data_IF_054637816667
#
_entry.id   IF_054637816667
#
_cell.length_a   1.000
_cell.length_b   1.000
_cell.length_c   1.000
_cell.angle_alpha   90.00
_cell.angle_beta   90.00
_cell.angle_gamma   90.00
#
_symmetry.space_group_name_H-M   'P 1'
#
loop_
_entity.id
_entity.type
_entity.pdbx_description
1 polymer ?
#
# COMPACT_ATOMS: atom_id res chain seq x y z
N UNK A 1 -15.94 -45.75 -5.44
CA UNK A 1 -17.03 -44.71 -5.24
C UNK A 1 -17.68 -44.21 -4.32
N UNK A 2 -17.19 -44.41 -3.03
CA UNK A 2 -17.53 -43.81 -1.86
C UNK A 2 -16.40 -42.93 -1.22
N UNK A 3 -15.65 -43.04 -1.70
CA UNK A 3 -14.05 -41.89 -1.21
C UNK A 3 -14.16 -40.69 -1.62
N UNK A 4 -14.74 -40.37 -2.92
CA UNK A 4 -14.78 -38.93 -3.73
C UNK A 4 -16.14 -37.99 -2.92
N UNK A 5 -17.13 -38.47 -2.32
CA UNK A 5 -18.32 -37.72 -2.10
C UNK A 5 -17.62 -37.20 -0.49
N UNK A 6 -16.64 -37.44 0.40
CA UNK A 6 -16.67 -37.11 1.87
C UNK A 6 -15.44 -35.68 1.65
N UNK A 7 -14.87 -35.59 0.24
CA UNK A 7 -13.82 -34.42 -0.04
C UNK A 7 -14.75 -33.05 -0.21
N UNK A 8 -15.59 -33.06 -0.82
CA UNK A 8 -16.65 -32.06 -1.19
C UNK A 8 -17.79 -31.46 -0.04
N UNK A 9 -17.61 -32.70 1.02
CA UNK A 9 -18.42 -31.80 1.96
C UNK A 9 -18.47 -31.45 3.02
N UNK A 10 -16.84 -31.36 3.35
CA UNK A 10 -16.23 -30.87 4.10
C UNK A 10 -15.82 -28.75 4.08
N UNK A 11 -15.59 -28.96 2.62
CA UNK A 11 -15.70 -27.50 1.81
C UNK A 11 -16.84 -26.65 2.24
N UNK A 12 -17.86 -27.12 2.61
CA UNK A 12 -18.79 -26.22 2.69
C UNK A 12 -19.42 -25.66 4.13
N UNK A 13 -18.64 -26.24 4.82
CA UNK A 13 -19.17 -25.91 6.29
C UNK A 13 -18.78 -24.22 6.96
N UNK A 14 -17.36 -23.45 6.77
CA UNK A 14 -16.57 -22.21 6.65
C UNK A 14 -17.95 -21.16 5.58
N UNK A 15 -18.57 -21.52 4.97
CA UNK A 15 -19.35 -20.87 3.85
C UNK A 15 -20.70 -20.67 4.43
N UNK A 16 -21.45 -21.29 5.18
CA UNK A 16 -22.63 -20.82 5.72
C UNK A 16 -22.98 -19.35 6.58
N UNK A 17 -22.01 -19.31 6.87
CA UNK A 17 -22.41 -17.68 7.70
C UNK A 17 -21.94 -16.41 6.59
N UNK A 18 -21.84 -16.35 5.65
CA UNK A 18 -21.99 -15.08 4.51
C UNK A 18 -23.24 -14.78 3.89
N UNK A 19 -24.10 -15.40 3.89
CA UNK A 19 -25.34 -15.40 2.93
C UNK A 19 -26.07 -13.78 3.65
N UNK A 20 -25.17 -12.56 4.21
CA UNK A 20 -26.62 -11.70 4.37
C UNK A 20 -25.44 -10.61 3.44
N UNK A 21 -26.67 -9.92 2.38
CA UNK A 21 -25.85 -8.46 1.51
C UNK A 21 -24.97 -8.36 0.37
N UNK A 22 -25.39 -8.88 -1.30
CA UNK A 22 -25.26 -8.27 -1.90
C UNK A 22 -24.11 -8.33 -3.27
N UNK A 23 -22.69 -8.66 -2.35
CA UNK A 23 -20.94 -9.44 -2.79
C UNK A 23 -20.75 -10.29 -2.62
N UNK A 24 -20.31 -11.52 -3.21
CA UNK A 24 -20.18 -12.77 -2.73
C UNK A 24 -18.67 -12.28 -2.54
N UNK A 25 -18.05 -12.62 -1.54
CA UNK A 25 -17.01 -12.90 -1.28
C UNK A 25 -16.21 -13.39 -1.82
N UNK A 26 -14.75 -12.92 -2.39
CA UNK A 26 -13.69 -13.51 -3.35
C UNK A 26 -12.82 -14.19 -2.77
N UNK A 27 -13.50 -15.80 -2.83
CA UNK A 27 -13.03 -16.36 -2.76
C UNK A 27 -12.05 -17.25 -3.99
N UNK A 28 -10.86 -17.74 -3.53
CA UNK A 28 -10.62 -19.42 -4.89
C UNK A 28 -11.03 -20.43 -4.78
N UNK A 29 -10.52 -21.42 -5.31
CA UNK A 29 -11.05 -22.37 -5.59
C UNK A 29 -10.45 -23.74 -4.15
N UNK A 30 -9.71 -22.76 -3.52
CA UNK A 30 -9.03 -23.43 -2.22
C UNK A 30 -9.49 -22.83 -0.44
N UNK A 31 -10.66 -22.37 -1.25
CA UNK A 31 -11.44 -21.36 -0.23
C UNK A 31 -10.44 -20.24 0.74
N UNK A 32 -9.34 -19.32 -0.26
CA UNK A 32 -8.69 -18.19 0.06
C UNK A 32 -8.90 -17.27 -0.26
N UNK A 33 -8.88 -16.13 0.24
CA UNK A 33 -9.57 -15.02 -0.10
C UNK A 33 -8.27 -14.34 -1.29
N UNK A 34 -8.31 -13.97 -1.92
CA UNK A 34 -7.87 -12.51 -3.25
C UNK A 34 -8.50 -11.30 -3.25
N UNK A 35 -8.70 -10.57 -2.02
CA UNK A 35 -9.44 -9.40 -1.56
C UNK A 35 -8.94 -9.36 -0.08
N UNK A 36 -8.31 -8.79 0.12
CA UNK A 36 -8.17 -7.81 1.49
C UNK A 36 -9.13 -7.70 2.53
N UNK A 37 -9.63 -7.02 2.01
CA UNK A 37 -10.69 -5.80 2.29
C UNK A 37 -12.21 -6.67 2.73
N UNK A 38 -12.06 -7.81 1.63
CA UNK A 38 -13.17 -9.12 2.10
C UNK A 38 -12.69 -9.97 3.20
N UNK A 39 -11.39 -10.05 3.31
CA UNK A 39 -10.91 -10.93 4.36
C UNK A 39 -10.62 -10.23 5.84
N UNK A 40 -10.09 -8.69 5.75
CA UNK A 40 -10.60 -8.17 6.72
C UNK A 40 -12.22 -8.03 7.53
N UNK A 41 -13.19 -8.10 7.07
CA UNK A 41 -14.79 -8.27 6.92
C UNK A 41 -14.54 -9.91 8.40
N UNK A 42 -13.57 -10.69 7.28
CA UNK A 42 -14.29 -11.92 7.80
C UNK A 42 -13.22 -11.82 9.28
N UNK A 43 -12.08 -12.05 9.31
CA UNK A 43 -11.60 -11.77 10.64
C UNK A 43 -11.65 -10.73 11.91
N UNK A 44 -12.03 -9.93 11.48
CA UNK A 44 -12.88 -8.73 12.49
C UNK A 44 -13.91 -9.15 12.94
N UNK A 45 -15.06 -10.10 12.25
CA UNK A 45 -16.13 -10.92 12.64
C UNK A 45 -15.67 -11.97 13.63
N UNK A 46 -14.76 -12.91 13.23
CA UNK A 46 -14.11 -14.14 13.33
C UNK A 46 -12.82 -13.99 15.10
N UNK A 47 -12.42 -12.60 15.19
CA UNK A 47 -11.31 -12.27 15.86
C UNK A 47 -10.10 -12.91 15.45
N UNK A 48 -9.96 -13.36 14.19
CA UNK A 48 -8.95 -14.09 13.69
C UNK A 48 -7.56 -12.74 13.16
N UNK A 49 -6.53 -13.11 13.00
CA UNK A 49 -5.28 -12.65 12.10
C UNK A 49 -5.51 -12.97 11.03
N UNK A 50 -4.85 -12.22 10.35
CA UNK A 50 -5.20 -12.45 8.37
C UNK A 50 -3.67 -13.36 8.09
N UNK A 51 -2.92 -14.42 6.99
CA UNK A 51 -2.06 -14.87 6.53
C UNK A 51 -2.26 -14.53 5.40
N UNK A 52 -1.33 -13.45 4.94
CA UNK A 52 -1.49 -12.98 3.59
C UNK A 52 -0.43 -13.36 3.16
N UNK A 53 -0.23 -14.14 1.80
CA UNK A 53 0.44 -15.29 0.87
C UNK A 53 0.69 -14.16 -0.34
N UNK A 54 1.80 -14.38 -0.71
CA UNK A 54 2.08 -13.55 -2.64
C UNK A 54 2.90 -14.75 -3.03
N UNK A 55 2.36 -15.20 -4.30
CA UNK A 55 3.21 -16.09 -5.00
C UNK A 55 3.17 -15.94 -6.35
N UNK A 56 3.86 -16.92 -7.49
CA UNK A 56 3.88 -16.95 -8.28
C UNK A 56 3.78 -18.45 -8.86
N UNK A 57 2.73 -18.89 -9.11
CA UNK A 57 2.70 -20.36 -8.98
C UNK A 57 2.78 -21.00 -10.48
N UNK A 58 3.71 -21.58 -11.34
CA UNK A 58 3.85 -22.22 -11.98
C UNK A 58 5.18 -21.25 -12.79
N UNK A 59 5.87 -19.93 -12.08
CA UNK A 59 6.48 -19.53 -12.33
C UNK A 59 7.91 -19.33 -12.05
N UNK A 60 7.83 -19.38 -10.95
CA UNK A 60 8.81 -19.94 -9.88
C UNK A 60 8.69 -20.95 -8.92
N UNK A 61 10.12 -21.66 -8.80
CA UNK A 61 10.16 -22.93 -8.47
C UNK A 61 9.54 -22.53 -6.63
N UNK A 62 10.28 -21.78 -5.98
CA UNK A 62 9.95 -21.30 -4.72
C UNK A 62 8.46 -21.11 -4.25
N UNK A 63 7.60 -20.29 -5.04
CA UNK A 63 6.11 -20.55 -5.12
C UNK A 63 5.66 -22.15 -4.91
N UNK A 64 6.29 -22.52 -6.22
CA UNK A 64 5.12 -23.87 -6.58
C UNK A 64 5.57 -24.74 -5.06
N UNK A 65 6.59 -24.84 -4.46
CA UNK A 65 6.98 -25.59 -3.77
C UNK A 65 6.45 -25.44 -2.78
N UNK A 66 6.27 -24.07 -2.08
CA UNK A 66 5.77 -23.79 -0.89
C UNK A 66 4.21 -23.85 -1.13
N UNK A 67 3.58 -23.25 -1.78
CA UNK A 67 1.95 -23.48 -2.31
C UNK A 67 1.46 -25.28 -2.14
N UNK A 68 2.38 -25.75 -3.03
CA UNK A 68 2.12 -28.04 -3.12
C UNK A 68 2.30 -28.31 -1.53
N UNK A 69 3.89 -28.16 -1.06
CA UNK A 69 4.17 -28.87 0.05
C UNK A 69 3.78 -28.17 1.63
N UNK A 70 3.25 -26.89 1.87
CA UNK A 70 2.89 -26.23 2.29
C UNK A 70 1.33 -25.78 2.45
N UNK A 71 0.57 -25.18 1.96
CA UNK A 71 -0.18 -24.28 1.70
C UNK A 71 -1.60 -24.84 1.42
N UNK A 72 -1.09 -26.06 0.39
CA UNK A 72 -2.74 -26.43 -0.47
C UNK A 72 -2.41 -28.15 0.40
N UNK A 73 -2.07 -28.69 1.29
CA UNK A 73 -2.33 -29.66 2.43
C UNK A 73 -3.67 -29.44 2.83
N UNK A 74 -3.65 -30.97 3.60
CA UNK A 74 -4.84 -31.32 4.58
C UNK A 74 -4.44 -30.36 6.61
N UNK A 75 -2.89 -30.70 6.17
CA UNK A 75 -2.47 -29.72 7.48
C UNK A 75 -2.73 -28.81 7.52
N UNK A 76 -2.45 -28.26 6.44
CA UNK A 76 -2.48 -26.59 6.64
C UNK A 76 -3.72 -25.85 6.83
N UNK A 77 -4.70 -26.94 6.66
CA UNK A 77 -6.07 -26.84 6.67
C UNK A 77 -6.70 -26.79 7.89
N UNK A 78 -5.98 -27.65 8.65
CA UNK A 78 -6.10 -28.41 9.73
C UNK A 78 -5.71 -27.46 11.00
N UNK A 79 -4.42 -27.12 10.64
CA UNK A 79 -3.63 -26.09 11.91
C UNK A 79 -3.64 -24.70 11.46
N UNK A 80 -3.18 -24.11 10.36
CA UNK A 80 -3.06 -22.80 9.87
C UNK A 80 -4.00 -21.84 9.44
N UNK A 81 -4.81 -22.91 9.02
CA UNK A 81 -5.93 -22.23 8.59
C UNK A 81 -7.61 -22.04 9.20
N UNK A 82 -7.36 -23.09 10.12
CA UNK A 82 -8.54 -23.08 10.87
C UNK A 82 -8.56 -22.17 11.86
N UNK A 83 -7.39 -21.42 12.57
CA UNK A 83 -6.83 -20.21 13.13
C UNK A 83 -6.79 -19.32 12.47
N UNK A 84 -6.44 -18.17 11.24
CA UNK A 84 -6.16 -17.37 10.27
C UNK A 84 -7.01 -17.39 9.25
N UNK A 85 -7.27 -16.54 9.18
CA UNK A 85 -7.71 -16.03 7.40
C UNK A 85 -6.91 -15.78 6.12
N UNK A 86 -6.86 -16.98 5.38
CA UNK A 86 -5.56 -16.65 4.78
C UNK A 86 -6.13 -16.19 3.34
N UNK A 87 -5.33 -15.42 3.47
CA UNK A 87 -5.50 -14.68 1.66
C UNK A 87 -4.48 -14.80 0.72
N UNK A 88 -4.44 -15.09 -0.65
CA UNK A 88 -3.60 -15.43 -1.36
C UNK A 88 -3.37 -14.56 -2.77
N UNK A 89 -2.37 -14.11 -2.79
CA UNK A 89 -2.21 -13.21 -4.13
C UNK A 89 -1.21 -13.56 -5.02
N UNK A 90 -1.52 -14.57 -5.85
CA UNK A 90 -1.42 -15.14 -7.07
C UNK A 90 -0.67 -14.06 -8.18
N UNK A 91 0.30 -13.92 -8.50
CA UNK A 91 1.07 -12.95 -9.61
C UNK A 91 1.16 -14.23 -10.62
N UNK A 92 0.98 -14.77 -10.74
CA UNK A 92 1.08 -15.65 -12.16
C UNK A 92 0.58 -15.70 -13.37
N UNK A 93 1.64 -15.63 -14.30
CA UNK A 93 1.14 -16.22 -15.51
C UNK A 93 -0.50 -16.71 -15.94
N UNK A 94 -0.23 -17.28 -15.29
CA UNK A 94 -1.71 -17.82 -15.37
C UNK A 94 -3.16 -17.42 -14.47
N UNK A 95 -2.81 -16.28 -13.84
CA UNK A 95 -3.42 -15.27 -12.88
C UNK A 95 -3.99 -14.31 -13.61
N UNK A 96 -3.00 -13.85 -14.49
CA UNK A 96 -2.71 -12.62 -15.59
C UNK A 96 -3.59 -12.96 -16.29
N UNK A 97 -3.55 -14.57 -17.00
CA UNK A 97 -4.49 -14.95 -18.25
C UNK A 97 -6.14 -14.63 -17.86
N UNK A 98 -6.35 -14.90 -16.46
CA UNK A 98 -7.70 -14.25 -16.37
C UNK A 98 -7.93 -12.76 -16.47
N UNK A 99 -7.06 -11.78 -16.04
CA UNK A 99 -7.61 -10.69 -16.17
C UNK A 99 -7.98 -10.31 -17.97
N UNK A 100 -7.90 -11.19 -18.73
CA UNK A 100 -7.78 -10.97 -20.63
C UNK A 100 -9.35 -10.88 -20.70
N UNK A 101 -9.73 -10.17 -21.01
CA UNK A 101 -11.42 -10.13 -21.92
C UNK A 101 -11.79 -10.95 -22.73
N UNK A 102 -11.47 -11.98 -23.45
CA UNK A 102 -12.13 -12.37 -24.58
C UNK A 102 -13.48 -11.84 -25.21
N UNK A 103 -13.36 -11.59 -26.10
CA UNK A 103 -14.87 -10.90 -27.01
C UNK A 103 -15.71 -11.93 -26.96
N UNK A 104 -15.12 -13.03 -27.35
CA UNK A 104 -16.15 -14.03 -28.04
C UNK A 104 -17.08 -14.81 -26.75
N UNK A 105 -16.45 -14.42 -25.16
CA UNK A 105 -17.18 -14.62 -24.28
C UNK A 105 -17.99 -14.41 -23.94
N UNK A 106 -19.12 -15.01 -23.22
CA UNK A 106 -20.25 -14.36 -22.51
C UNK A 106 -20.03 -13.25 -21.62
N UNK A 107 -21.23 -12.14 -21.58
CA UNK A 107 -20.92 -11.29 -21.06
C UNK A 107 -20.58 -11.14 -19.28
N UNK A 108 -21.00 -12.04 -18.66
CA UNK A 108 -21.24 -12.74 -17.87
C UNK A 108 -19.10 -13.14 -17.08
N UNK A 109 -18.69 -13.83 -18.39
CA UNK A 109 -17.19 -14.41 -17.96
C UNK A 109 -16.50 -13.03 -18.52
N UNK A 110 -16.91 -12.40 -19.36
CA UNK A 110 -16.18 -10.79 -20.19
C UNK A 110 -16.10 -9.68 -18.43
N UNK A 111 -16.53 -9.65 -17.60
CA UNK A 111 -17.38 -8.90 -16.75
C UNK A 111 -16.65 -9.20 -15.45
N UNK A 112 -16.64 -11.05 -15.01
CA UNK A 112 -15.75 -11.48 -14.40
C UNK A 112 -14.68 -11.14 -14.17
N UNK A 113 -13.86 -11.03 -15.59
CA UNK A 113 -12.62 -11.04 -16.17
C UNK A 113 -12.18 -9.28 -15.94
N UNK A 114 -13.07 -8.67 -16.04
CA UNK A 114 -12.91 -7.32 -15.67
C UNK A 114 -12.64 -7.07 -14.48
N UNK A 115 -13.81 -7.75 -13.33
CA UNK A 115 -13.70 -7.86 -12.07
C UNK A 115 -12.25 -8.10 -11.50
N UNK A 116 -11.93 -8.91 -12.15
CA UNK A 116 -10.59 -9.48 -11.60
C UNK A 116 -9.37 -9.39 -12.02
N UNK A 117 -9.48 -8.00 -13.11
CA UNK A 117 -8.72 -7.35 -13.64
C UNK A 117 -8.21 -6.33 -12.57
N UNK A 118 -10.00 -5.69 -11.99
CA UNK A 118 -9.58 -4.77 -11.57
C UNK A 118 -9.02 -4.67 -9.73
N UNK A 119 -9.40 -6.50 -9.42
CA UNK A 119 -8.60 -6.33 -8.17
C UNK A 119 -7.39 -6.83 -8.28
N UNK A 120 -6.84 -7.35 -9.51
CA UNK A 120 -5.04 -7.70 -9.69
C UNK A 120 -4.67 -6.59 -9.44
N UNK A 121 -4.82 -5.49 -10.06
CA UNK A 121 -4.21 -4.15 -10.04
C UNK A 121 -4.37 -3.63 -8.67
N UNK A 122 -5.49 -4.06 -7.82
CA UNK A 122 -5.54 -3.50 -6.08
C UNK A 122 -4.44 -4.35 -5.38
N UNK A 123 -4.23 -5.34 -6.03
CA UNK A 123 -2.99 -6.15 -5.29
C UNK A 123 -1.78 -5.82 -5.26
N UNK A 124 -1.89 -5.59 -7.28
CA UNK A 124 -0.42 -5.29 -7.34
C UNK A 124 -0.05 -3.96 -6.79
N UNK A 125 -0.52 -3.05 -6.51
CA UNK A 125 -0.66 -1.89 -5.97
C UNK A 125 -0.46 -1.60 -4.20
N UNK A 126 -0.79 -2.84 -3.76
CA UNK A 126 -0.60 -2.67 -2.25
C UNK A 126 0.56 -3.59 -1.96
N UNK A 127 0.99 -4.36 -2.98
CA UNK A 127 2.30 -5.02 -2.99
C UNK A 127 3.51 -4.23 -3.31
N UNK A 128 3.34 -3.07 -4.67
CA UNK A 128 4.44 -1.70 -4.68
C UNK A 128 4.84 -1.25 -3.56
N UNK A 129 3.24 -0.72 -2.50
CA UNK A 129 3.54 0.12 -1.84
C UNK A 129 4.50 -0.76 -0.54
N UNK A 130 4.56 -1.51 -0.21
CA UNK A 130 5.38 -2.75 0.27
C UNK A 130 6.95 -3.08 0.16
N UNK A 131 7.13 -2.47 -1.21
CA UNK A 131 8.25 -2.23 -1.94
C UNK A 131 8.22 -4.26 -1.83
N UNK A 132 7.28 -4.93 -2.02
CA UNK A 132 8.04 -6.15 -1.69
C UNK A 132 8.09 -7.01 -3.33
N UNK A 133 9.75 -7.54 -3.90
CA UNK A 133 9.96 -7.80 -4.80
C UNK A 133 10.09 -9.27 -5.37
N UNK A 134 10.10 -9.90 -4.49
CA UNK A 134 9.91 -11.63 -4.31
C UNK A 134 8.82 -12.27 -3.65
N UNK A 135 8.85 -13.65 -4.61
CA UNK A 135 8.10 -14.54 -4.55
C UNK A 135 8.34 -15.65 -3.38
N UNK A 136 7.63 -16.75 -2.85
CA UNK A 136 7.21 -16.74 -2.06
C UNK A 136 6.90 -15.43 -1.01
N UNK A 137 6.50 -14.37 -0.52
CA UNK A 137 6.43 -13.56 0.65
C UNK A 137 5.29 -14.07 1.62
N UNK A 138 5.38 -13.73 2.57
CA UNK A 138 4.44 -14.24 3.51
C UNK A 138 4.42 -13.05 4.50
N UNK A 139 2.94 -13.00 5.05
CA UNK A 139 2.97 -11.62 5.96
C UNK A 139 1.86 -12.51 7.08
N UNK A 140 2.17 -11.95 8.04
CA UNK A 140 1.12 -11.91 9.51
C UNK A 140 0.83 -10.74 9.73
N UNK A 141 -0.79 -10.53 9.60
CA UNK A 141 -1.53 -9.29 9.56
C UNK A 141 -2.62 -9.51 11.03
N UNK A 142 -2.96 -8.37 11.43
CA UNK A 142 -4.12 -8.38 12.60
C UNK A 142 -5.48 -8.17 11.84
N UNK A 143 -6.42 -8.52 12.36
CA UNK A 143 -8.02 -8.82 11.53
C UNK A 143 -7.98 -7.44 11.41
N UNK A 144 -7.64 -5.96 11.64
CA UNK A 144 -7.44 -4.77 10.68
C UNK A 144 -6.56 -4.79 9.67
N UNK A 145 -5.34 -5.73 9.30
CA UNK A 145 -4.79 -5.80 8.12
C UNK A 145 -3.32 -4.78 8.34
N UNK A 146 -3.08 -4.77 9.65
CA UNK A 146 -1.93 -4.21 10.02
C UNK A 146 -0.70 -5.06 10.61
N UNK A 147 0.34 -4.94 9.89
CA UNK A 147 1.63 -6.00 10.04
C UNK A 147 1.58 -6.22 11.02
N UNK A 148 1.79 -7.32 11.56
CA UNK A 148 2.46 -8.11 13.00
C UNK A 148 3.81 -7.92 12.28
N UNK A 149 4.57 -8.63 11.45
CA UNK A 149 5.58 -9.43 10.66
C UNK A 149 5.72 -9.79 9.66
N UNK A 150 6.77 -10.12 8.89
CA UNK A 150 7.02 -10.81 7.73
C UNK A 150 7.50 -12.07 7.88
N UNK A 151 7.06 -13.06 7.37
CA UNK A 151 7.59 -14.64 7.70
C UNK A 151 8.62 -14.97 6.34
N UNK A 152 9.43 -14.83 6.75
CA UNK A 152 10.71 -15.51 5.51
C UNK A 152 10.76 -17.02 5.14
N UNK A 153 10.13 -17.00 3.55
CA UNK A 153 10.44 -18.42 3.38
C UNK A 153 11.43 -18.52 3.13
N UNK A 154 11.79 -20.00 3.39
CA UNK A 154 13.23 -20.54 3.12
C UNK A 154 13.29 -22.37 2.84
N UNK A 155 14.09 -22.57 2.17
CA UNK A 155 14.13 -24.03 1.79
C UNK A 155 13.92 -25.27 2.71
N UNK A 156 13.48 -24.78 3.98
CA UNK A 156 13.40 -25.81 5.45
C UNK A 156 12.02 -25.39 5.11
N UNK A 157 11.58 -24.71 5.06
CA UNK A 157 9.69 -24.76 5.24
C UNK A 157 9.40 -25.70 3.92
N UNK A 158 9.23 -26.99 5.22
CA UNK A 158 9.05 -27.98 4.00
C UNK A 158 7.25 -28.43 4.23
N UNK A 159 6.65 -28.06 5.21
CA UNK A 159 5.33 -28.68 5.93
C UNK A 159 4.54 -27.70 6.49
N UNK A 160 3.64 -27.81 6.81
CA UNK A 160 2.33 -26.70 7.08
C UNK A 160 3.06 -26.60 8.83
N UNK A 161 3.39 -27.41 9.58
CA UNK A 161 3.66 -27.27 10.81
C UNK A 161 5.32 -26.65 11.09
N UNK A 162 6.03 -26.04 10.34
CA UNK A 162 7.04 -25.64 10.29
C UNK A 162 6.57 -23.74 10.77
N UNK A 163 5.80 -23.31 8.96
CA UNK A 163 4.93 -22.41 9.27
C UNK A 163 3.96 -21.99 10.44
N UNK A 164 3.20 -23.24 11.06
CA UNK A 164 2.78 -23.13 11.80
C UNK A 164 3.18 -22.42 13.25
N UNK A 165 4.61 -22.46 13.48
CA UNK A 165 5.42 -22.82 14.90
C UNK A 165 6.18 -21.58 14.47
N UNK A 166 6.80 -20.96 13.33
CA UNK A 166 6.98 -19.75 13.33
C UNK A 166 5.50 -18.43 12.87
N UNK A 167 4.22 -18.94 13.34
CA UNK A 167 3.51 -17.96 13.44
C UNK A 167 3.40 -17.64 14.56
N UNK A 168 3.28 -19.15 15.65
CA UNK A 168 3.35 -19.10 17.18
C UNK A 168 4.15 -18.13 17.78
N UNK A 169 5.36 -18.66 17.30
CA UNK A 169 6.31 -17.41 17.99
C UNK A 169 6.32 -16.14 18.04
N UNK A 170 5.25 -15.28 16.82
CA UNK A 170 4.61 -14.10 17.20
C UNK A 170 3.52 -13.62 17.75
N UNK A 171 3.24 -14.67 18.20
CA UNK A 171 1.81 -14.60 19.06
C UNK A 171 2.00 -13.61 20.54
N UNK A 172 3.24 -13.30 21.14
CA UNK A 172 2.95 -12.62 22.31
C UNK A 172 3.20 -10.96 21.17
N UNK A 173 3.90 -10.64 20.16
CA UNK A 173 3.99 -8.90 19.36
C UNK A 173 2.71 -9.09 19.12
N UNK A 174 1.80 -10.32 18.75
CA UNK A 174 0.36 -9.99 17.74
C UNK A 174 -0.33 -9.25 18.69
N UNK A 175 -0.36 -9.93 20.15
CA UNK A 175 -0.94 -9.58 21.44
C UNK A 175 -0.67 -7.93 21.98
N UNK A 176 0.51 -7.47 22.28
CA UNK A 176 1.37 -6.04 21.97
C UNK A 176 0.45 -5.30 21.01
N UNK A 177 0.68 -5.80 19.84
CA UNK A 177 0.44 -4.58 18.50
C UNK A 177 -1.53 -4.84 18.66
N UNK A 178 -2.02 -5.72 19.13
CA UNK A 178 -3.84 -5.55 19.23
C UNK A 178 -3.67 -4.92 20.28
N UNK A 179 -2.95 -4.73 21.88
CA UNK A 179 -3.73 -4.12 22.86
C UNK A 179 -3.12 -2.08 22.43
N UNK A 180 -2.55 -1.87 21.26
CA UNK A 180 -2.18 -1.00 21.43
C UNK A 180 -2.80 -0.44 20.09
N UNK A 181 -3.32 -1.72 19.33
CA UNK A 181 -4.69 -1.18 18.16
C UNK A 181 -5.58 -0.72 19.31
N UNK A 182 -5.90 -1.64 20.45
CA UNK A 182 -7.59 -1.22 20.98
C UNK A 182 -7.08 0.52 21.97
N UNK A 183 -6.38 0.71 22.47
CA UNK A 183 -6.07 1.94 22.67
C UNK A 183 -6.21 3.16 22.18
N UNK A 184 -6.16 3.02 20.57
CA UNK A 184 -6.57 4.36 19.57
C UNK A 184 -7.94 3.93 19.31
N UNK A 185 -9.14 3.19 20.35
CA UNK A 185 -10.52 3.05 20.24
C UNK A 185 -10.87 3.69 21.15
N UNK A 186 -10.19 3.97 22.69
CA UNK A 186 -10.61 4.10 23.86
C UNK A 186 -10.35 5.60 24.22
N UNK A 187 -10.91 5.85 25.32
CA UNK A 187 -10.54 7.42 25.85
C UNK A 187 -11.28 8.63 25.03
N UNK A 188 -10.59 10.05 25.61
CA UNK A 188 -10.71 11.08 24.76
C UNK A 188 -10.51 11.25 23.45
N UNK A 189 -10.37 12.15 22.60
CA UNK A 189 -9.97 12.39 21.34
C UNK A 189 -8.51 12.31 21.61
N UNK A 190 -7.45 13.49 22.45
CA UNK A 190 -6.32 13.63 22.57
C UNK A 190 -5.69 12.57 22.79
N UNK A 191 -5.95 11.02 23.99
CA UNK A 191 -5.92 10.00 24.64
C UNK A 191 -5.50 9.37 23.44
N UNK A 192 -6.76 9.02 22.28
CA UNK A 192 -6.74 8.15 21.14
C UNK A 192 -5.72 9.11 19.99
N UNK A 193 -5.55 9.79 19.68
CA UNK A 193 -4.44 10.62 18.85
C UNK A 193 -2.94 10.41 19.66
N UNK A 194 -2.93 10.85 21.04
CA UNK A 194 -1.33 10.42 21.81
C UNK A 194 -1.28 8.50 21.42
N UNK A 195 -2.67 7.83 21.67
CA UNK A 195 -1.85 6.14 21.46
C UNK A 195 -1.70 5.76 19.76
N UNK A 196 -2.52 6.73 18.98
CA UNK A 196 -2.11 6.43 17.53
C UNK A 196 -0.87 6.86 16.81
N UNK A 197 -0.34 8.08 17.37
CA UNK A 197 0.82 8.84 17.20
C UNK A 197 2.59 7.19 18.16
N UNK A 198 1.71 7.32 19.22
CA UNK A 198 2.91 5.97 19.77
C UNK A 198 2.87 4.47 19.01
N UNK A 199 1.91 4.27 18.77
CA UNK A 199 1.66 2.89 17.77
C UNK A 199 2.06 3.17 16.67
N UNK A 200 1.97 4.13 15.61
CA UNK A 200 2.90 4.44 14.57
C UNK A 200 4.62 4.87 14.61
N UNK A 201 4.85 5.03 16.05
CA UNK A 201 6.29 5.43 15.65
C UNK A 201 6.85 4.24 16.54
N UNK A 202 5.77 3.07 17.04
CA UNK A 202 6.53 1.95 17.32
C UNK A 202 6.62 0.81 16.73
N UNK A 203 5.57 0.27 15.49
CA UNK A 203 5.66 -0.68 14.09
C UNK A 203 7.33 0.01 13.64
N UNK A 204 7.46 -1.08 12.46
CA UNK A 204 8.29 -0.97 11.57
C UNK A 204 8.06 0.02 10.92
N UNK A 205 8.56 1.10 10.33
CA UNK A 205 7.90 2.20 9.67
C UNK A 205 8.34 1.90 8.09
N UNK A 206 8.23 0.46 7.49
CA UNK A 206 8.44 -0.24 6.03
C UNK A 206 6.68 -0.35 6.50
N UNK A 207 5.84 -0.84 7.17
CA UNK A 207 4.54 -1.15 7.44
C UNK A 207 3.59 -0.08 7.94
N UNK A 208 3.99 1.39 8.40
CA UNK A 208 3.14 2.44 8.52
C UNK A 208 2.10 2.52 7.79
N UNK A 209 2.62 2.31 5.88
CA UNK A 209 1.54 2.64 5.07
C UNK A 209 -0.32 2.09 5.53
N UNK A 210 0.74 0.92 5.91
CA UNK A 210 -0.46 0.08 6.30
C UNK A 210 -1.72 0.10 7.28
N UNK A 211 -1.63 1.48 7.98
CA UNK A 211 -1.97 2.25 9.29
C UNK A 211 -2.68 3.73 8.88
N UNK A 212 -2.45 3.66 7.22
CA UNK A 212 -2.98 5.10 6.48
C UNK A 212 -4.66 5.36 7.38
N UNK A 213 -5.44 4.64 7.92
CA UNK A 213 -6.57 4.96 8.30
C UNK A 213 -6.57 5.48 9.44
N UNK A 214 -5.76 5.09 10.39
CA UNK A 214 -5.54 5.75 11.63
C UNK A 214 -4.63 6.99 11.61
N UNK A 215 -3.84 7.17 10.89
CA UNK A 215 -3.15 8.73 10.59
C UNK A 215 -4.21 9.93 9.77
N UNK A 216 -4.97 9.51 8.99
CA UNK A 216 -6.53 9.59 8.87
C UNK A 216 -7.29 10.69 10.04
N UNK A 217 -7.15 9.37 10.65
CA UNK A 217 -7.83 10.44 12.15
C UNK A 217 -7.62 11.13 13.46
N UNK A 218 -6.17 11.23 13.19
CA UNK A 218 -5.66 12.59 13.90
C UNK A 218 -6.22 13.79 13.82
N UNK A 219 -5.87 14.50 12.68
CA UNK A 219 -6.42 15.66 11.91
C UNK A 219 -8.21 15.71 12.67
N UNK A 220 -8.74 14.65 12.20
CA UNK A 220 -9.94 14.37 12.50
C UNK A 220 -10.86 14.85 13.84
N UNK A 221 -9.56 13.84 14.79
CA UNK A 221 -9.98 13.64 16.29
C UNK A 221 -9.42 15.33 16.88
N UNK A 222 -8.43 15.65 16.57
CA UNK A 222 -7.70 17.26 16.86
C UNK A 222 -7.69 18.30 16.13
N UNK A 223 -9.48 18.62 15.71
CA UNK A 223 -9.33 19.92 15.09
C UNK A 223 -8.90 21.23 16.17
N UNK A 224 -8.21 21.03 16.91
CA UNK A 224 -7.85 22.45 17.36
C UNK A 224 -6.24 22.18 17.39
N UNK A 225 -4.92 20.98 17.15
CA UNK A 225 -3.98 20.58 16.92
C UNK A 225 -3.71 20.95 19.11
N UNK A 226 -4.56 20.21 19.71
CA UNK A 226 -3.73 19.93 21.08
C UNK A 226 -2.28 19.01 21.39
N UNK A 227 -2.81 18.26 20.43
CA UNK A 227 -1.71 17.60 20.43
C UNK A 227 -0.45 17.91 19.86
N UNK A 228 -0.13 19.31 18.86
CA UNK A 228 0.49 19.37 18.05
C UNK A 228 1.11 18.32 16.60
N UNK A 229 0.29 17.75 16.71
CA UNK A 229 1.05 16.68 15.81
C UNK A 229 -0.16 16.64 14.38
N UNK A 230 -0.60 17.32 14.44
CA UNK A 230 -1.68 17.42 13.19
C UNK A 230 -1.14 17.82 11.78
N UNK A 231 -0.08 18.85 12.58
CA UNK A 231 0.76 19.39 10.90
C UNK A 231 1.30 18.14 10.50
N UNK A 232 1.96 17.39 10.80
CA UNK A 232 3.16 15.85 10.89
C UNK A 232 2.81 15.34 10.43
N UNK A 233 1.11 14.46 10.50
CA UNK A 233 0.20 13.73 9.65
C UNK A 233 -0.16 14.27 8.87
N UNK A 234 -0.57 15.36 8.60
CA UNK A 234 -1.12 16.12 7.17
C UNK A 234 0.19 15.89 6.13
N UNK A 235 1.51 16.21 6.52
CA UNK A 235 1.97 16.12 5.71
C UNK A 235 2.77 14.56 5.78
N UNK A 236 2.82 13.64 6.33
CA UNK A 236 2.94 12.18 6.23
C UNK A 236 1.96 11.60 5.28
N UNK A 237 0.81 11.96 5.75
CA UNK A 237 -0.33 11.35 4.55
C UNK A 237 -0.79 12.10 2.81
N UNK A 238 0.14 13.20 2.69
CA UNK A 238 0.65 13.21 1.68
C UNK A 238 1.19 12.82 0.48
N UNK A 239 2.40 12.87 1.69
CA UNK A 239 3.18 12.05 1.16
C UNK A 239 3.09 10.61 0.48
N UNK A 240 2.20 9.86 1.50
CA UNK A 240 2.11 8.58 1.26
C UNK A 240 0.94 8.60 -0.13
N UNK A 241 0.30 9.41 -0.43
CA UNK A 241 -1.11 9.86 -1.53
C UNK A 241 0.33 9.88 -2.83
N UNK A 242 0.93 10.40 -2.92
CA UNK A 242 1.92 10.37 -3.52
C UNK A 242 2.67 9.14 -3.94
N UNK A 243 2.39 7.97 -3.28
CA UNK A 243 3.39 7.13 -3.45
C UNK A 243 1.73 6.37 -4.70
N UNK A 244 0.47 6.29 -4.67
CA UNK A 244 -0.47 5.55 -5.08
C UNK A 244 -0.42 6.06 -6.53
N UNK A 245 -0.01 7.53 -6.75
CA UNK A 245 -0.06 8.67 -8.11
C UNK A 245 1.20 8.11 -9.06
N UNK A 246 2.23 7.93 -8.05
CA UNK A 246 3.53 7.53 -8.89
C UNK A 246 3.62 5.55 -9.36
N UNK A 247 2.75 5.21 -8.44
CA UNK A 247 2.54 3.87 -8.87
C UNK A 247 1.94 3.84 -10.57
N UNK A 248 1.02 4.59 -10.50
CA UNK A 248 -0.10 4.98 -11.87
C UNK A 248 0.63 5.86 -12.98
N UNK A 249 1.82 6.05 -13.05
CA UNK A 249 2.31 7.21 -13.52
C UNK A 249 1.69 8.58 -13.78
N UNK A 250 0.71 9.12 -12.51
CA UNK A 250 -0.29 10.07 -12.81
C UNK A 250 0.67 11.08 -11.83
N UNK A 251 1.78 11.98 -12.39
CA UNK A 251 2.16 12.92 -11.86
C UNK A 251 1.49 13.87 -11.50
N UNK A 252 0.63 14.40 -12.12
CA UNK A 252 0.08 15.41 -11.64
C UNK A 252 -0.81 15.20 -10.48
N UNK A 253 -1.49 14.05 -10.31
CA UNK A 253 -2.07 13.59 -9.36
C UNK A 253 -1.45 13.75 -7.92
N UNK A 254 0.09 13.21 -8.47
CA UNK A 254 1.13 13.29 -7.57
C UNK A 254 1.25 14.74 -6.83
N UNK A 255 1.56 15.46 -7.65
CA UNK A 255 1.67 17.39 -7.25
C UNK A 255 0.70 17.54 -6.77
N UNK A 256 -0.95 17.35 -7.03
CA UNK A 256 -1.69 17.77 -6.48
C UNK A 256 -1.73 17.44 -4.89
N UNK A 257 -1.42 16.20 -4.44
CA UNK A 257 -0.92 15.97 -2.95
C UNK A 257 -0.33 16.92 -2.40
N UNK A 258 0.83 17.31 -2.35
CA UNK A 258 1.38 18.78 -1.99
C UNK A 258 0.51 20.19 -2.36
N UNK A 259 -0.14 20.34 -2.79
CA UNK A 259 -0.46 21.39 -3.41
C UNK A 259 -1.72 22.03 -2.67
N UNK A 260 -2.07 20.76 -2.39
CA UNK A 260 -3.76 20.69 -1.86
C UNK A 260 -3.43 21.12 -0.67
N UNK A 261 -2.12 21.03 0.38
CA UNK A 261 -1.96 21.32 1.82
C UNK A 261 -1.01 22.84 2.02
N UNK A 262 -0.29 23.68 0.71
CA UNK A 262 0.16 24.41 0.18
C UNK A 262 -0.60 25.53 1.83
N UNK A 263 -1.93 25.88 1.67
CA UNK A 263 -1.75 26.95 2.74
C UNK A 263 -3.13 26.24 3.72
N UNK A 264 -2.14 24.84 4.36
CA UNK A 264 -2.84 24.50 5.71
C UNK A 264 -2.43 25.15 6.81
N UNK A 265 -3.28 25.64 7.75
CA UNK A 265 -3.44 26.32 9.11
C UNK A 265 -2.66 25.47 10.15
N UNK A 266 -2.63 24.26 10.13
CA UNK A 266 -1.29 24.07 11.13
C UNK A 266 -0.46 23.79 10.37
N UNK A 267 0.03 24.31 8.96
CA UNK A 267 1.90 23.91 8.88
C UNK A 267 1.99 25.01 9.19
N UNK A 268 3.70 24.85 9.91
CA UNK A 268 4.76 26.22 10.04
C UNK A 268 5.39 26.43 9.34
N UNK A 269 5.80 27.60 9.56
CA UNK A 269 6.51 27.95 7.99
C UNK A 269 7.84 26.55 7.14
N UNK A 270 8.27 26.06 8.18
CA UNK A 270 9.50 25.19 7.50
C UNK A 270 8.14 24.05 6.83
N UNK A 271 7.22 23.22 7.20
CA UNK A 271 6.28 22.45 6.51
C UNK A 271 5.77 23.21 5.67
N UNK A 272 5.40 24.49 5.46
CA UNK A 272 4.86 24.88 4.27
C UNK A 272 6.22 25.35 2.93
N UNK A 273 7.03 25.31 4.01
CA UNK A 273 8.57 25.34 2.90
C UNK A 273 8.77 24.01 2.34
N UNK A 274 8.82 23.43 2.73
CA UNK A 274 8.66 21.61 2.79
C UNK A 274 7.81 21.19 1.36
N UNK A 275 6.78 21.28 1.37
CA UNK A 275 4.98 20.66 0.61
C UNK A 275 5.76 21.71 -0.80
N UNK A 276 6.28 22.75 -0.72
CA UNK A 276 6.30 23.72 -2.15
C UNK A 276 7.52 23.03 -2.73
N UNK A 277 8.19 22.71 -2.29
CA UNK A 277 9.64 22.51 -2.66
C UNK A 277 9.05 20.79 -3.06
N UNK A 278 8.57 20.11 -2.62
CA UNK A 278 8.14 19.05 -2.51
C UNK A 278 7.45 18.67 -4.28
N UNK A 279 6.27 19.62 -4.07
CA UNK A 279 5.56 20.35 -5.35
C UNK A 279 6.46 20.42 -6.13
N UNK A 280 7.78 21.54 -6.48
CA UNK A 280 8.36 21.67 -7.27
C UNK A 280 8.52 20.49 -8.04
N UNK A 281 9.79 19.70 -7.44
CA UNK A 281 10.75 18.55 -7.04
C UNK A 281 9.53 17.99 -7.90
N UNK A 282 8.71 17.09 -7.60
CA UNK A 282 7.66 16.06 -8.25
C UNK A 282 7.36 16.74 -9.62
N UNK A 283 6.97 17.62 -9.61
CA UNK A 283 6.62 18.52 -11.09
C UNK A 283 7.77 18.29 -12.15
N UNK A 284 8.86 19.10 -11.94
CA UNK A 284 10.11 18.21 -12.49
C UNK A 284 10.49 17.25 -13.12
N UNK A 285 10.75 16.14 -11.81
CA UNK A 285 11.22 15.16 -12.23
C UNK A 285 9.79 14.38 -13.06
N UNK A 286 9.25 14.74 -13.36
CA UNK A 286 7.79 13.79 -13.83
C UNK A 286 7.76 14.43 -15.26
N UNK A 287 9.19 15.31 -15.90
CA UNK A 287 9.72 15.50 -16.92
C UNK A 287 8.29 16.55 -17.40
N UNK A 288 7.64 16.93 -16.72
CA UNK A 288 6.77 18.70 -17.11
C UNK A 288 7.85 19.37 -17.54
N UNK A 289 7.14 20.34 -18.44
CA UNK A 289 7.97 21.26 -18.80
C UNK A 289 7.30 22.93 -18.41
N UNK A 290 6.19 22.57 -17.48
CA UNK A 290 5.78 23.83 -16.79
C UNK A 290 6.68 24.66 -16.13
N UNK A 291 7.82 25.46 -16.61
CA UNK A 291 9.10 25.40 -16.13
C UNK A 291 8.38 26.49 -15.07
N UNK A 292 8.06 27.78 -15.09
CA UNK A 292 7.28 28.69 -14.68
C UNK A 292 6.71 28.35 -13.35
N UNK A 293 5.73 27.13 -13.27
CA UNK A 293 5.05 26.92 -12.00
C UNK A 293 6.27 26.01 -11.14
N UNK A 294 7.42 25.36 -11.33
CA UNK A 294 8.40 25.05 -11.04
C UNK A 294 9.11 26.02 -10.40
N UNK A 295 9.05 27.26 -11.31
CA UNK A 295 10.64 28.58 -10.49
C UNK A 295 9.34 28.99 -9.84
N UNK A 296 8.11 29.03 -9.74
CA UNK A 296 6.83 29.95 -8.36
C UNK A 296 7.03 28.86 -7.54
N UNK A 297 7.01 27.76 -7.53
CA UNK A 297 7.48 26.79 -5.91
C UNK A 297 8.32 27.00 -5.31
N UNK A 298 9.14 27.18 -6.02
CA UNK A 298 10.89 27.16 -4.98
C UNK A 298 10.91 28.30 -4.77
N UNK A 299 10.57 29.50 -5.76
CA UNK A 299 10.69 31.14 -5.05
C UNK A 299 9.50 31.35 -3.79
N UNK A 300 8.32 30.79 -4.07
CA UNK A 300 7.59 30.94 -3.11
C UNK A 300 8.01 29.85 -1.57
N UNK A 301 8.60 28.96 -1.99
CA UNK A 301 9.33 27.98 -0.72
C UNK A 301 10.05 28.98 -0.32
N UNK A 302 11.50 29.41 -0.89
CA UNK A 302 12.44 30.06 -0.43
C UNK A 302 11.30 31.74 0.39
N UNK A 303 10.58 32.23 -0.03
CA UNK A 303 10.05 33.55 0.42
C UNK A 303 9.79 32.96 2.09
N UNK A 304 8.95 31.85 2.29
CA UNK A 304 8.22 31.47 3.43
C UNK A 304 8.78 31.50 4.59
N UNK A 305 10.09 30.48 4.42
CA UNK A 305 10.99 30.47 5.17
C UNK A 305 12.44 31.09 5.37
N UNK A 306 12.49 31.95 4.91
CA UNK A 306 13.93 32.86 4.03
C UNK A 306 15.11 32.37 4.89
N UNK A 307 14.98 32.06 6.03
CA UNK A 307 16.48 32.18 7.32
C UNK A 307 16.32 30.05 7.29
N UNK A 308 15.42 29.37 7.10
CA UNK A 308 15.40 28.24 7.33
C UNK A 308 16.58 27.32 6.81
N UNK A 309 16.60 26.08 7.73
CA UNK A 309 17.65 25.41 7.33
C UNK A 309 17.73 25.13 5.89
N UNK A 310 16.70 24.15 5.24
CA UNK A 310 16.93 24.06 3.71
C UNK A 310 16.89 25.34 2.84
N UNK A 311 16.83 26.37 3.13
CA UNK A 311 16.44 28.18 2.28
C UNK A 311 17.85 27.52 1.46
N UNK A 312 18.85 27.40 1.47
CA UNK A 312 20.48 27.46 0.75
C UNK A 312 20.28 26.63 0.04
N UNK A 313 19.66 24.98 -0.05
CA UNK A 313 19.60 24.20 -0.90
C UNK A 313 18.51 24.30 -1.85
N UNK A 314 17.22 24.99 -1.39
CA UNK A 314 16.32 25.06 -2.30
C UNK A 314 16.65 26.32 -3.16
N UNK A 315 17.52 26.93 -2.88
CA UNK A 315 17.66 28.63 -3.68
C UNK A 315 18.75 28.10 -4.71
N UNK A 316 20.07 27.16 -4.50
CA UNK A 316 20.85 26.27 -5.22
C UNK A 316 19.80 25.69 -6.38
N UNK A 317 18.95 24.74 -5.86
CA UNK A 317 17.63 24.06 -6.88
C UNK A 317 16.99 25.08 -7.67
N UNK A 318 16.79 26.25 -7.34
CA UNK A 318 16.61 27.01 -8.05
C UNK A 318 17.31 27.67 -9.75
N UNK A 319 18.02 27.93 -8.93
CA UNK A 319 19.17 28.73 -9.77
C UNK A 319 19.41 27.54 -10.93
N UNK A 320 19.60 26.16 -10.46
CA UNK A 320 19.76 25.29 -11.66
C UNK A 320 19.05 25.29 -12.13
N UNK A 321 17.45 25.02 -11.60
CA UNK A 321 16.17 25.35 -12.79
C UNK A 321 16.49 26.57 -13.71
N UNK A 322 16.74 27.60 -13.69
CA UNK A 322 17.05 28.61 -14.25
C UNK A 322 18.18 28.72 -15.13
N UNK A 323 18.75 28.00 -14.83
CA UNK A 323 20.42 27.87 -15.83
C UNK A 323 19.68 26.84 -16.92
N UNK A 324 19.33 26.06 -16.62
CA UNK A 324 19.16 24.81 -17.75
C UNK A 324 17.71 25.69 -18.05
N UNK A 325 16.93 25.94 -17.86
CA UNK A 325 15.70 26.64 -19.08
C UNK A 325 16.66 27.80 -19.98
N UNK A 326 17.46 28.45 -19.78
CA UNK A 326 18.05 29.71 -20.48
C UNK A 326 19.08 29.14 -21.17
N UNK A 327 20.03 27.72 -21.02
CA UNK A 327 20.80 26.79 -21.72
C UNK A 327 20.01 26.38 -22.83
N UNK A 328 18.59 26.06 -22.43
CA UNK A 328 17.79 25.33 -23.39
C UNK A 328 17.30 26.08 -24.90
N UNK A 329 16.85 27.65 -23.98
CA UNK A 329 16.51 28.81 -25.07
C UNK A 329 17.40 29.29 -25.83
N UNK A 330 18.59 29.62 -25.44
CA UNK A 330 19.92 29.81 -26.50
C UNK A 330 20.07 28.86 -27.10
N UNK A 331 20.45 27.40 -26.99
CA UNK A 331 20.94 26.30 -27.88
C UNK A 331 19.53 26.14 -28.98
N UNK A 332 18.30 26.42 -28.75
CA UNK A 332 17.14 26.75 -29.82
C UNK A 332 17.07 27.88 -30.99
N UNK A 333 17.98 29.01 -30.55
CA UNK A 333 18.18 30.27 -31.03
C UNK A 333 19.08 29.89 -32.27
N UNK A 334 20.58 29.25 -32.20
CA UNK A 334 21.42 28.83 -32.31
C UNK A 334 21.15 27.61 -33.51
N UNK A 335 20.30 27.01 -33.24
CA UNK A 335 19.72 26.17 -34.17
C UNK A 335 19.01 26.60 -35.46
N UNK A 336 18.55 27.79 -34.86
CA UNK A 336 17.26 28.24 -35.66
C UNK A 336 18.22 29.77 -36.89
N UNK A 337 19.56 30.07 -36.60
CA UNK A 337 20.67 30.70 -36.66
C UNK A 337 21.56 30.47 -38.22
N UNK A 338 21.07 29.00 -38.38
CA UNK A 338 22.05 28.02 -39.42
C UNK A 338 21.55 28.80 -40.26
N UNK A 339 23.03 29.25 -41.17
CA UNK A 339 22.53 30.16 -42.73
C UNK A 339 22.22 29.23 -44.04
N UNK A 340 21.16 29.12 -44.50
CA UNK A 340 20.68 28.36 -45.45
C UNK A 340 22.36 28.51 -46.51
N UNK A 341 22.85 27.45 -46.80
CA UNK A 341 23.82 27.73 -47.48
C UNK A 341 23.69 27.56 -49.25
N UNK A 342 23.70 28.66 -50.02
CA UNK A 342 23.53 29.00 -50.96
C UNK A 342 24.46 27.93 -52.05
#
# INVERSE_FOLDING_TARGET
>A
MKKIFVKVLFCLFIIVGLCSCGNKAKIDENGFFYDLDDAKKVAEKNDKNILLLLTSEGDDFASGDFLNNVVKTQEFTDTVAKDNVVVLFDFSQKSFEKTVVNPEATKKEQKAAEEYGVQMQKNFTFVNKLNIQVTPSIFYLTKEGYCIDQIRYYDGMTDASVLQSMIETLGQESLELRTMIDATKTGSNLEKVTAIDNLLKTVNPEYTILMQDLMEKIPELDKSNESGLVAEYIVALAELKVMDFYVNNDAFGAVQCYTSIFDNEYLDAEQKQYVRYMAAYMLLTSGSTEYGVVIKYLQDAVKINPDGEYTPMIQEFLNYVIQTIESFETTQQDSNEMPTLQ
#
